data_IF_053721844223
#
_entry.id   IF_053721844223
#
_cell.length_a   1.000
_cell.length_b   1.000
_cell.length_c   1.000
_cell.angle_alpha   90.00
_cell.angle_beta   90.00
_cell.angle_gamma   90.00
#
_symmetry.space_group_name_H-M   'P 1'
#
loop_
_entity.id
_entity.type
_entity.pdbx_description
1 polymer ?
#
# COMPACT_ATOMS: atom_id res chain seq x y z
N UNK A 1 -8.10 13.35 42.22
CA UNK A 1 -8.17 11.83 41.79
C UNK A 1 -8.96 12.01 40.66
N UNK A 2 -8.82 12.34 39.28
CA UNK A 2 -9.33 12.83 37.95
C UNK A 2 -8.74 12.42 36.76
N UNK A 3 -8.00 12.00 36.67
CA UNK A 3 -6.28 12.08 35.72
C UNK A 3 -6.41 10.89 34.94
N UNK A 4 -7.09 9.66 35.40
CA UNK A 4 -6.99 8.21 35.32
C UNK A 4 -8.27 7.45 34.30
N UNK A 5 -9.67 8.50 34.13
CA UNK A 5 -10.58 7.98 33.63
C UNK A 5 -10.56 8.36 32.39
N UNK A 6 -9.79 9.20 31.35
CA UNK A 6 -10.01 9.19 30.17
C UNK A 6 -9.03 8.91 29.73
N UNK A 7 -7.72 8.00 30.17
CA UNK A 7 -6.98 7.06 29.13
C UNK A 7 -7.07 6.22 29.05
N UNK A 8 -8.71 5.03 29.47
CA UNK A 8 -8.96 3.66 29.46
C UNK A 8 -9.31 3.44 28.03
N UNK A 9 -9.85 3.87 27.41
CA UNK A 9 -10.76 3.75 26.44
C UNK A 9 -10.05 3.70 24.61
N UNK A 10 -8.72 4.23 24.96
CA UNK A 10 -8.05 4.29 24.08
C UNK A 10 -7.40 3.02 23.59
N UNK A 11 -6.90 2.69 24.58
CA UNK A 11 -6.12 1.05 24.93
C UNK A 11 -7.01 -0.05 24.15
N UNK A 12 -8.23 0.37 24.77
CA UNK A 12 -9.20 -0.91 23.98
C UNK A 12 -9.55 -1.26 22.69
N UNK A 13 -9.53 -0.05 22.00
CA UNK A 13 -9.90 -0.07 20.39
C UNK A 13 -8.80 -0.78 19.32
N UNK A 14 -7.40 -0.88 19.86
CA UNK A 14 -6.06 -1.19 19.15
C UNK A 14 -5.90 -2.51 19.01
N UNK A 15 -6.89 -3.77 19.88
CA UNK A 15 -7.01 -4.97 19.69
C UNK A 15 -8.03 -5.55 19.03
N UNK A 16 -8.98 -5.00 17.94
CA UNK A 16 -9.77 -5.35 16.65
C UNK A 16 -8.93 -5.63 14.92
N UNK A 17 -7.52 -5.08 15.38
CA UNK A 17 -7.03 -4.98 13.78
C UNK A 17 -6.47 -6.52 13.82
N UNK A 18 -6.66 -7.47 14.32
CA UNK A 18 -6.63 -8.61 13.91
C UNK A 18 -7.11 -9.74 13.16
N UNK A 19 -6.52 -9.99 12.19
CA UNK A 19 -6.76 -11.10 10.71
C UNK A 19 -8.55 -10.82 10.36
N UNK A 20 -8.44 -10.13 9.59
CA UNK A 20 -9.35 -10.65 8.50
C UNK A 20 -8.28 -11.27 7.35
N UNK A 21 -8.35 -12.22 7.45
CA UNK A 21 -7.63 -13.42 6.15
C UNK A 21 -8.47 -14.05 5.94
N UNK A 22 -9.60 -13.22 5.17
CA UNK A 22 -10.35 -14.10 4.69
C UNK A 22 -10.08 -14.27 3.27
N UNK A 23 -9.85 -15.36 3.03
CA UNK A 23 -9.56 -16.47 2.18
C UNK A 23 -10.67 -15.69 0.97
N UNK A 24 -10.64 -14.67 0.08
CA UNK A 24 -11.09 -14.72 -1.00
C UNK A 24 -10.88 -15.48 -2.13
N UNK A 25 -11.19 -16.47 -2.56
CA UNK A 25 -11.34 -17.41 -3.71
C UNK A 25 -10.56 -16.54 -4.86
N UNK A 26 -9.84 -16.98 -5.63
CA UNK A 26 -9.49 -17.25 -6.71
C UNK A 26 -10.63 -16.66 -7.69
N UNK A 27 -11.51 -15.46 -7.81
CA UNK A 27 -12.51 -14.83 -8.38
C UNK A 27 -11.86 -13.09 -8.73
N UNK A 28 -10.48 -13.33 -9.09
CA UNK A 28 -10.01 -11.97 -9.71
C UNK A 28 -8.97 -12.35 -10.56
N UNK A 29 -8.85 -13.29 -11.38
CA UNK A 29 -7.92 -13.60 -12.78
C UNK A 29 -8.07 -13.55 -14.06
N UNK A 30 -8.89 -12.89 -14.09
CA UNK A 30 -9.36 -12.28 -15.45
C UNK A 30 -10.40 -11.12 -15.76
N UNK A 31 -9.38 -9.93 -15.79
CA UNK A 31 -9.65 -9.01 -16.49
C UNK A 31 -8.73 -7.78 -16.22
N UNK A 32 -8.00 -8.51 -16.38
CA UNK A 32 -6.45 -7.79 -16.62
C UNK A 32 -5.70 -8.50 -17.82
N UNK A 33 -4.68 -7.79 -18.71
CA UNK A 33 -4.03 -8.61 -19.52
C UNK A 33 -2.59 -8.60 -18.44
N UNK A 34 -1.63 -9.62 -18.98
CA UNK A 34 -0.74 -9.49 -17.95
C UNK A 34 0.12 -8.40 -17.66
N UNK A 35 -0.36 -8.10 -16.84
CA UNK A 35 -0.15 -6.65 -15.82
C UNK A 35 0.37 -7.25 -14.37
N UNK A 36 1.99 -7.30 -14.18
CA UNK A 36 2.49 -7.86 -13.35
C UNK A 36 2.16 -7.06 -12.27
N UNK A 37 2.27 -7.71 -10.72
CA UNK A 37 1.47 -7.14 -9.31
C UNK A 37 2.41 -5.62 -9.35
N UNK A 38 3.67 -5.94 -9.49
CA UNK A 38 4.44 -4.23 -10.10
C UNK A 38 3.76 -3.12 -10.49
N UNK A 39 3.17 -3.75 -11.69
CA UNK A 39 2.85 -2.84 -12.52
C UNK A 39 1.01 -1.99 -11.83
N UNK A 40 0.69 -2.32 -11.59
CA UNK A 40 -0.81 -2.06 -10.40
C UNK A 40 -0.14 -1.27 -9.46
N UNK A 41 0.97 -1.48 -8.66
CA UNK A 41 1.55 -1.01 -7.53
C UNK A 41 1.77 0.66 -7.92
N UNK A 42 2.57 0.48 -9.26
CA UNK A 42 3.46 1.86 -9.65
C UNK A 42 1.57 2.80 -10.13
N UNK A 43 0.66 2.29 -10.79
CA UNK A 43 -0.34 2.56 -11.22
C UNK A 43 -1.33 3.43 -9.91
N UNK A 44 -0.70 2.34 -8.58
CA UNK A 44 -1.92 3.09 -7.62
C UNK A 44 -1.03 4.24 -6.54
N UNK A 45 0.51 3.87 -7.13
CA UNK A 45 1.50 5.11 -6.56
C UNK A 45 1.24 6.47 -7.29
N UNK A 46 1.07 6.35 -8.85
CA UNK A 46 0.74 7.30 -9.43
C UNK A 46 -0.50 7.62 -8.98
N UNK A 47 -1.39 7.27 -8.70
CA UNK A 47 -2.69 8.27 -8.21
C UNK A 47 -2.46 8.89 -6.99
N UNK A 48 -1.79 8.13 -6.12
CA UNK A 48 -1.96 8.76 -5.01
C UNK A 48 -0.89 10.22 -4.78
N UNK A 49 -0.03 9.93 -5.86
CA UNK A 49 1.04 11.07 -5.84
C UNK A 49 0.17 12.30 -6.49
N UNK A 50 -0.74 11.77 -7.54
CA UNK A 50 -1.45 13.17 -8.03
C UNK A 50 -2.55 13.25 -7.63
N UNK A 51 -2.50 13.03 -6.13
CA UNK A 51 -3.49 13.33 -4.65
C UNK A 51 -2.71 14.11 -3.78
N UNK A 52 -1.23 14.74 -3.80
CA UNK A 52 -0.65 14.90 -3.43
C UNK A 52 -0.13 14.93 -2.32
N UNK A 53 -0.23 13.26 -2.36
CA UNK A 53 0.91 12.44 -1.11
C UNK A 53 1.59 11.61 -1.87
N UNK A 54 2.54 12.40 -2.01
CA UNK A 54 4.03 11.66 -2.61
C UNK A 54 5.24 10.66 -1.37
N UNK A 55 4.64 11.25 -0.32
CA UNK A 55 6.02 10.46 0.62
C UNK A 55 4.75 8.99 0.77
N UNK A 56 3.69 8.50 0.62
CA UNK A 56 3.41 7.20 0.30
C UNK A 56 3.58 6.89 -0.96
N UNK A 57 3.46 7.63 -2.28
CA UNK A 57 3.96 7.20 -2.94
C UNK A 57 5.29 6.79 -3.15
N UNK A 58 6.12 7.04 -2.82
CA UNK A 58 7.52 6.68 -2.67
C UNK A 58 7.73 5.43 -2.45
N UNK A 59 6.88 4.81 -1.44
CA UNK A 59 6.95 3.59 -0.79
C UNK A 59 6.48 2.59 -1.37
N UNK A 60 5.10 2.61 -2.77
CA UNK A 60 4.62 1.85 -3.26
C UNK A 60 5.71 1.75 -4.48
N UNK A 61 6.10 2.78 -4.63
CA UNK A 61 7.35 2.39 -6.51
C UNK A 61 8.31 1.73 -5.74
N UNK A 62 8.82 2.00 -4.44
CA UNK A 62 10.08 1.35 -3.69
C UNK A 62 9.45 -0.32 -3.82
N UNK A 63 8.26 -0.68 -3.04
CA UNK A 63 7.61 -1.61 -3.27
C UNK A 63 7.46 -2.73 -4.55
N UNK A 64 7.15 -1.91 -5.31
CA UNK A 64 7.03 -2.07 -6.77
C UNK A 64 8.35 -2.96 -7.70
N UNK A 65 9.52 -2.29 -7.41
CA UNK A 65 10.65 -2.15 -7.55
C UNK A 65 11.28 -3.45 -6.66
N UNK A 66 10.92 -3.73 -5.41
CA UNK A 66 11.00 -4.80 -5.18
C UNK A 66 10.60 -6.10 -5.47
N UNK A 67 9.63 -6.47 -6.74
CA UNK A 67 9.07 -7.23 -6.83
C UNK A 67 9.83 -7.84 -7.91
N UNK A 68 9.05 -9.32 -7.83
CA UNK A 68 10.64 -10.38 -8.95
C UNK A 68 9.69 -10.53 -10.32
N UNK A 69 9.09 -9.71 -10.34
CA UNK A 69 8.52 -9.23 -12.24
C UNK A 69 8.32 -7.58 -12.48
N UNK A 70 9.37 -6.78 -11.28
CA UNK A 70 9.58 -5.80 -11.95
C UNK A 70 10.20 -5.48 -13.21
N UNK A 71 9.22 -4.39 -13.66
CA UNK A 71 9.59 -3.54 -15.32
C UNK A 71 10.71 -2.76 -14.95
N UNK A 72 11.09 -2.26 -15.76
CA UNK A 72 12.59 -0.88 -15.38
C UNK A 72 11.63 0.45 -14.92
N UNK A 73 10.22 0.68 -15.53
CA UNK A 73 10.22 1.35 -15.49
C UNK A 73 9.94 1.69 -13.45
N UNK A 74 9.37 0.69 -12.87
CA UNK A 74 9.29 0.26 -11.57
C UNK A 74 10.81 1.19 -10.88
N UNK A 75 11.66 0.99 -11.31
CA UNK A 75 13.01 1.52 -11.08
C UNK A 75 13.26 3.01 -11.46
N UNK A 76 12.62 3.08 -12.31
CA UNK A 76 12.86 5.02 -13.24
C UNK A 76 11.58 5.53 -11.87
N UNK A 77 10.65 5.23 -12.06
CA UNK A 77 9.60 5.96 -10.94
C UNK A 77 9.79 6.10 -9.39
N UNK A 78 10.78 5.11 -8.83
CA UNK A 78 11.12 5.22 -7.45
C UNK A 78 12.03 5.90 -7.33
N UNK A 79 13.01 6.29 -8.55
CA UNK A 79 13.99 6.92 -8.53
C UNK A 79 13.58 8.61 -8.78
N UNK A 80 12.56 8.68 -9.69
CA UNK A 80 11.70 9.87 -9.86
C UNK A 80 11.40 10.61 -8.52
N UNK A 81 10.76 9.70 -7.95
CA UNK A 81 10.25 10.41 -6.44
C UNK A 81 10.88 10.63 -5.34
N UNK A 82 12.03 10.71 -5.53
CA UNK A 82 13.34 11.27 -4.60
C UNK A 82 13.92 12.57 -5.02
N UNK A 83 13.80 13.02 -6.16
CA UNK A 83 13.93 14.20 -6.93
C UNK A 83 12.74 15.66 -6.31
#
# INVERSE_FOLDING_TARGET
>A
MRLHVVFLPVVAMLAAAGCQTTKTDAEQAKAQGPSSQSERLIKLADDIDAQGDSGTAIALYQRAAAMPDAKPSAFVKAGEAYM
#
